data_IF_520963490494
#
_entry.id   IF_520963490494
#
_cell.length_a   1.000
_cell.length_b   1.000
_cell.length_c   1.000
_cell.angle_alpha   90.00
_cell.angle_beta   90.00
_cell.angle_gamma   90.00
#
_symmetry.space_group_name_H-M   'P 1'
#
loop_
_entity.id
_entity.type
_entity.pdbx_description
1 polymer ?
#
# COMPACT_ATOMS: atom_id res chain seq x y z
N UNK A 1 -20.90 21.20 -5.87
CA UNK A 1 -19.82 20.70 -5.40
C UNK A 1 -20.05 19.44 -4.27
N UNK A 2 -19.55 18.64 -4.93
CA UNK A 2 -19.65 17.45 -4.36
C UNK A 2 -18.32 16.83 -3.70
N UNK A 3 -18.60 16.91 -2.52
CA UNK A 3 -17.25 16.57 -1.58
C UNK A 3 -16.99 15.00 -1.73
N UNK A 4 -15.95 15.08 -1.65
CA UNK A 4 -15.37 13.21 -1.94
C UNK A 4 -16.18 12.90 -0.69
N UNK A 5 -16.88 11.66 -1.02
CA UNK A 5 -18.12 10.93 0.36
C UNK A 5 -16.74 9.99 0.99
N UNK A 6 -16.82 9.91 2.61
CA UNK A 6 -16.00 8.94 2.58
C UNK A 6 -16.67 7.41 2.94
N UNK A 7 -17.73 7.68 2.06
CA UNK A 7 -18.51 6.81 1.77
C UNK A 7 -18.16 5.77 0.63
N UNK A 8 -16.98 6.21 -0.22
CA UNK A 8 -16.31 5.36 -0.93
C UNK A 8 -14.82 4.66 -0.24
N UNK A 9 -14.57 5.57 0.54
CA UNK A 9 -13.24 4.83 1.62
C UNK A 9 -13.39 3.13 1.39
N UNK A 10 -12.23 2.63 2.07
CA UNK A 10 -12.33 1.05 2.73
C UNK A 10 -12.55 1.58 4.41
N UNK A 11 -12.92 0.25 4.16
CA UNK A 11 -13.05 0.10 5.94
C UNK A 11 -11.41 -0.23 6.53
N UNK A 12 -10.68 0.56 7.39
CA UNK A 12 -9.31 0.41 7.59
C UNK A 12 -9.39 -0.79 8.48
N UNK A 13 -9.86 -1.43 8.88
CA UNK A 13 -9.60 -2.46 9.63
C UNK A 13 -9.87 -3.75 8.72
N UNK A 14 -11.05 -3.90 7.56
CA UNK A 14 -11.14 -4.78 6.41
C UNK A 14 -9.92 -4.91 5.58
N UNK A 15 -9.64 -3.79 5.07
CA UNK A 15 -8.23 -3.48 4.73
C UNK A 15 -7.29 -4.00 5.01
N UNK A 16 -7.18 -4.00 6.59
CA UNK A 16 -5.67 -4.82 7.22
C UNK A 16 -5.92 -6.49 6.93
N UNK A 17 -7.33 -6.69 7.26
CA UNK A 17 -7.30 -7.93 7.69
C UNK A 17 -7.15 -9.14 6.09
N UNK A 18 -7.45 -7.94 5.06
CA UNK A 18 -7.69 -8.57 3.30
C UNK A 18 -6.38 -8.37 2.82
N UNK A 19 -5.52 -7.89 3.11
CA UNK A 19 -3.68 -7.44 2.58
C UNK A 19 -3.18 -8.68 3.25
N UNK A 20 -2.18 -9.45 1.94
CA UNK A 20 -1.18 -10.59 2.03
C UNK A 20 -0.22 -10.08 3.55
N UNK A 21 0.02 -11.67 4.23
CA UNK A 21 1.41 -11.41 4.12
C UNK A 21 2.44 -11.24 3.47
N UNK A 22 3.61 -9.99 4.29
CA UNK A 22 4.99 -9.77 3.43
C UNK A 22 5.76 -11.41 3.28
N UNK A 23 5.72 -11.56 1.92
CA UNK A 23 6.89 -12.56 1.65
C UNK A 23 8.55 -12.32 2.05
N UNK A 24 9.14 -12.75 2.23
CA UNK A 24 10.38 -12.28 2.67
C UNK A 24 11.38 -11.99 1.43
N UNK A 25 12.17 -11.05 1.44
CA UNK A 25 12.55 -10.05 2.40
C UNK A 25 11.90 -8.78 2.99
N UNK A 26 10.45 -8.63 2.34
CA UNK A 26 9.39 -7.47 3.00
C UNK A 26 9.16 -8.10 4.25
N UNK A 27 9.09 -6.88 4.68
CA UNK A 27 8.73 -6.42 6.28
C UNK A 27 7.08 -5.60 6.11
N UNK A 28 6.31 -6.23 6.84
CA UNK A 28 4.79 -5.36 7.00
C UNK A 28 4.62 -4.88 8.23
N UNK A 29 4.31 -3.62 8.06
CA UNK A 29 3.55 -2.77 9.69
C UNK A 29 2.34 -2.45 9.45
N UNK A 30 1.67 -2.45 10.26
CA UNK A 30 0.32 -1.80 10.47
C UNK A 30 0.73 -0.71 11.38
N UNK A 31 0.04 0.61 10.73
CA UNK A 31 -0.21 2.00 11.17
C UNK A 31 -1.36 2.18 11.64
N UNK A 32 -2.26 2.69 12.50
CA UNK A 32 -3.60 3.40 13.07
C UNK A 32 -4.04 3.95 11.83
N UNK A 33 -5.21 3.55 11.64
CA UNK A 33 -6.39 3.85 10.56
C UNK A 33 -6.18 2.91 9.41
N UNK A 34 -5.86 1.85 9.60
CA UNK A 34 -5.80 1.03 8.32
C UNK A 34 -4.84 1.42 7.36
N UNK A 35 -4.08 1.67 7.84
CA UNK A 35 -2.05 2.00 6.82
C UNK A 35 -1.39 1.16 7.45
N UNK A 36 -1.59 0.20 6.16
CA UNK A 36 -0.42 -0.38 6.41
C UNK A 36 1.07 -0.79 5.39
N UNK A 37 1.91 -0.39 6.07
CA UNK A 37 3.29 -0.44 5.06
C UNK A 37 4.31 -1.63 4.78
N UNK A 38 4.36 -2.42 3.60
CA UNK A 38 5.61 -3.39 3.42
C UNK A 38 7.01 -2.22 3.08
N UNK A 39 8.02 -2.86 3.28
CA UNK A 39 9.40 -2.06 3.49
C UNK A 39 10.23 -3.48 3.28
N UNK A 40 10.99 -2.92 2.23
CA UNK A 40 12.79 -3.88 1.99
C UNK A 40 13.63 -2.96 2.70
N UNK A 41 14.25 -3.42 3.61
CA UNK A 41 15.45 -2.40 3.93
C UNK A 41 16.06 -2.26 3.65
N UNK A 42 17.27 -1.25 3.28
CA UNK A 42 18.42 -0.96 2.42
C UNK A 42 19.47 -0.77 3.57
N UNK A 43 20.81 -1.07 2.95
CA UNK A 43 21.64 -1.63 3.48
C UNK A 43 22.53 0.00 4.30
N UNK A 44 22.37 1.04 4.06
CA UNK A 44 22.52 2.63 4.00
C UNK A 44 21.63 2.74 5.04
N UNK A 45 20.48 2.30 5.45
CA UNK A 45 19.42 2.35 6.68
C UNK A 45 18.77 3.51 6.58
N UNK A 46 18.66 5.01 5.39
CA UNK A 46 18.02 6.08 5.48
C UNK A 46 17.08 6.23 4.47
N UNK A 47 17.49 5.26 3.20
CA UNK A 47 15.97 4.82 2.67
C UNK A 47 15.75 3.47 2.56
N UNK A 48 14.47 2.83 2.22
CA UNK A 48 14.09 1.39 1.74
C UNK A 48 14.45 1.23 0.71
N UNK A 49 14.93 -0.34 0.05
CA UNK A 49 15.05 -0.37 -1.43
C UNK A 49 13.81 -0.34 -1.89
N UNK A 50 12.61 -0.84 -1.27
CA UNK A 50 11.46 -0.89 -1.71
C UNK A 50 10.42 -0.49 -0.33
N UNK A 51 9.17 0.25 -0.66
CA UNK A 51 8.34 0.65 0.08
C UNK A 51 7.07 0.91 -1.01
N UNK A 52 6.03 -0.11 0.30
CA UNK A 52 4.58 0.32 -0.37
C UNK A 52 3.63 0.56 1.13
N UNK A 53 2.92 1.37 0.61
CA UNK A 53 2.22 2.03 1.72
C UNK A 53 0.90 1.91 1.18
N UNK A 54 -0.46 1.35 1.78
CA UNK A 54 -1.63 0.69 1.75
C UNK A 54 -1.92 1.30 2.27
N UNK A 55 -3.53 2.28 2.14
CA UNK A 55 -4.20 2.97 2.93
C UNK A 55 -5.56 3.14 2.71
N UNK A 56 -6.84 3.22 3.08
CA UNK A 56 -8.10 3.86 2.78
C UNK A 56 -7.92 4.98 1.95
N UNK A 57 -8.34 5.72 0.88
CA UNK A 57 -8.36 6.81 0.05
C UNK A 57 -10.34 7.36 0.27
N UNK A 58 -9.34 8.92 0.97
CA UNK A 58 -10.53 9.43 2.01
C UNK A 58 -10.81 10.80 0.93
N UNK A 59 -10.37 11.08 0.02
CA UNK A 59 -10.39 12.40 -0.81
C UNK A 59 -10.29 12.11 -1.96
N UNK A 60 -10.44 10.88 -2.75
CA UNK A 60 -11.24 10.68 -3.98
C UNK A 60 -12.38 9.84 -4.11
N UNK A 61 -12.87 9.14 -5.37
CA UNK A 61 -13.97 8.68 -5.52
C UNK A 61 -13.21 7.06 -5.36
N UNK A 62 -12.15 6.95 -4.94
CA UNK A 62 -11.61 5.22 -5.02
C UNK A 62 -11.45 4.89 -3.01
N UNK A 63 -11.69 3.27 -3.08
CA UNK A 63 -11.56 3.24 -1.74
C UNK A 63 -10.19 2.80 -1.34
N UNK A 64 -9.12 2.53 -2.05
CA UNK A 64 -7.50 2.68 -1.50
C UNK A 64 -6.73 3.51 -2.47
N UNK A 65 -5.76 3.47 -2.04
CA UNK A 65 -4.50 3.94 -2.32
C UNK A 65 -3.32 3.48 -1.94
N UNK A 66 -2.27 3.11 -3.33
CA UNK A 66 -1.24 3.01 -2.98
C UNK A 66 0.08 3.68 -3.32
N UNK A 67 0.75 3.91 -2.64
CA UNK A 67 2.13 4.55 -2.50
C UNK A 67 3.39 3.98 -2.84
N UNK A 68 4.02 4.26 -3.85
CA UNK A 68 5.12 3.64 -3.92
C UNK A 68 6.25 3.80 -4.03
N UNK A 69 7.30 3.21 -3.00
CA UNK A 69 8.90 4.39 -3.11
C UNK A 69 10.09 2.99 -3.61
N UNK A 70 11.16 3.36 -4.71
CA UNK A 70 11.80 2.41 -4.44
C UNK A 70 13.53 3.50 -4.56
N UNK A 71 14.27 2.51 -2.91
CA UNK A 71 15.10 3.52 -2.26
C UNK A 71 14.78 5.31 -2.00
N UNK A 72 15.23 5.97 -2.23
CA UNK A 72 14.83 7.29 -1.77
C UNK A 72 13.84 8.62 -2.76
N UNK A 73 13.47 7.59 -3.68
CA UNK A 73 12.03 8.24 -4.69
C UNK A 73 10.79 7.62 -4.53
N UNK A 74 9.94 8.08 -4.98
CA UNK A 74 8.46 7.86 -5.58
C UNK A 74 8.57 7.19 -6.27
N UNK A 75 8.04 6.38 -6.90
CA UNK A 75 8.32 5.36 -8.31
C UNK A 75 6.44 5.57 -8.73
N UNK A 76 5.82 6.01 -7.98
CA UNK A 76 4.33 6.44 -8.11
C UNK A 76 3.18 6.07 -7.04
N UNK A 77 1.92 6.81 -7.48
CA UNK A 77 0.86 6.38 -6.54
C UNK A 77 -0.19 5.98 -7.42
N UNK A 78 -0.92 4.36 -7.06
CA UNK A 78 -2.07 4.17 -7.54
C UNK A 78 -3.19 4.11 -6.77
N UNK A 79 -4.45 4.50 -7.36
CA UNK A 79 -5.99 4.21 -6.72
C UNK A 79 -6.78 3.29 -7.10
N UNK A 80 -7.23 2.94 -6.42
CA UNK A 80 -8.22 1.63 -6.34
C UNK A 80 -9.75 2.07 -6.27
N UNK A 81 -10.43 1.11 -6.79
CA UNK A 81 -11.90 1.27 -6.05
C UNK A 81 -12.41 0.75 -5.58
N UNK A 82 -11.69 -0.39 -5.15
CA UNK A 82 -11.98 -1.59 -4.10
C UNK A 82 -10.77 -2.43 -3.79
N UNK A 83 -11.14 -2.72 -2.49
CA UNK A 83 -10.09 -3.88 -1.66
C UNK A 83 -9.74 -4.86 -2.49
N UNK A 84 -10.44 -5.83 -3.24
CA UNK A 84 -9.83 -6.55 -3.65
C UNK A 84 -8.67 -5.64 -5.10
N UNK A 85 -9.11 -5.06 -5.83
CA UNK A 85 -8.38 -4.82 -6.68
C UNK A 85 -6.80 -4.27 -6.29
N UNK A 86 -6.78 -3.71 -4.61
CA UNK A 86 -5.52 -2.93 -4.31
C UNK A 86 -4.45 -4.55 -3.91
N UNK A 87 -5.27 -5.31 -3.28
CA UNK A 87 -4.92 -6.68 -2.75
C UNK A 87 -4.08 -7.07 -3.53
N UNK A 88 -4.70 -7.05 -5.31
CA UNK A 88 -4.20 -7.64 -6.45
C UNK A 88 -2.62 -7.12 -6.65
N UNK A 89 -2.61 -5.60 -6.84
CA UNK A 89 -1.92 -4.78 -7.19
C UNK A 89 -0.88 -5.06 -6.28
N UNK A 90 -0.84 -4.92 -4.79
CA UNK A 90 0.06 -5.40 -3.69
C UNK A 90 0.75 -6.64 -4.06
N UNK A 91 -0.01 -7.35 -3.73
CA UNK A 91 0.14 -9.31 -4.30
C UNK A 91 1.77 -8.86 -5.38
N UNK A 92 1.05 -8.68 -6.77
CA UNK A 92 1.76 -8.36 -7.72
C UNK A 92 3.23 -7.50 -7.78
N UNK A 93 2.96 -6.59 -6.81
CA UNK A 93 4.39 -5.31 -6.29
C UNK A 93 5.59 -6.21 -5.21
N UNK A 94 4.60 -6.79 -4.62
CA UNK A 94 5.55 -7.71 -3.84
C UNK A 94 6.25 -8.63 -4.13
N UNK A 95 6.01 -9.45 -5.37
CA UNK A 95 6.01 -10.94 -6.24
C UNK A 95 7.42 -9.97 -6.86
N UNK A 96 7.10 -9.12 -7.32
CA UNK A 96 7.45 -8.43 -8.45
C UNK A 96 9.44 -8.14 -7.90
N UNK A 97 8.95 -7.63 -7.03
CA UNK A 97 10.43 -7.17 -6.26
C UNK A 97 11.34 -8.10 -5.48
N UNK A 98 11.15 -9.35 -5.99
CA UNK A 98 11.40 -10.52 -5.27
C UNK A 98 12.25 -11.07 -6.08
N UNK A 99 11.80 -11.03 -7.62
CA UNK A 99 12.21 -11.94 -8.71
C UNK A 99 13.23 -11.41 -9.82
N UNK A 100 14.18 -10.62 -9.26
CA UNK A 100 15.31 -10.06 -9.72
C UNK A 100 16.98 -10.83 -9.43
#
# INVERSE_FOLDING_TARGET
MSHPSPETAADPEELVAALPDPPAPWQRSDANGGIVEYRIPDDDGVCAAAKLVVRPELFDDSAVRIDRKQGCKDVGTGRHPDVESAVDVVSTELSAAVGE
#
